data_IF_057441036422
#
_entry.id   IF_057441036422
#
_cell.length_a   1.000
_cell.length_b   1.000
_cell.length_c   1.000
_cell.angle_alpha   90.00
_cell.angle_beta   90.00
_cell.angle_gamma   90.00
#
_symmetry.space_group_name_H-M   'P 1'
#
loop_
_entity.id
_entity.type
_entity.pdbx_description
1 polymer ?
#
# COMPACT_ATOMS: atom_id res chain seq x y z
N UNK A 1 22.72 18.39 -0.01
CA UNK A 1 23.60 19.75 -0.06
C UNK A 1 22.37 20.97 -0.39
N UNK A 2 22.33 20.36 -1.86
CA UNK A 2 21.11 21.62 -2.74
C UNK A 2 19.91 21.44 -2.03
N UNK A 3 19.26 20.58 -1.20
CA UNK A 3 18.15 21.08 -0.54
C UNK A 3 18.35 21.95 0.82
N UNK A 4 19.39 21.89 1.72
CA UNK A 4 19.94 22.60 2.62
C UNK A 4 20.16 24.17 2.72
N UNK A 5 21.05 24.45 1.06
CA UNK A 5 21.25 25.48 0.61
C UNK A 5 20.05 26.44 0.18
N UNK A 6 18.99 25.29 -0.24
CA UNK A 6 17.36 26.01 -0.88
C UNK A 6 16.91 26.78 0.65
N UNK A 7 16.80 25.38 1.54
CA UNK A 7 16.28 25.82 2.34
C UNK A 7 17.24 27.32 3.40
N UNK A 8 17.67 27.39 3.28
CA UNK A 8 18.69 28.27 4.05
C UNK A 8 18.32 29.42 3.20
N UNK A 9 18.60 29.61 1.47
CA UNK A 9 17.85 30.37 1.12
C UNK A 9 16.75 31.37 0.98
N UNK A 10 15.82 29.90 1.46
CA UNK A 10 14.51 30.44 1.64
C UNK A 10 14.04 30.98 3.24
N UNK A 11 15.03 30.69 4.11
CA UNK A 11 14.45 31.07 5.34
C UNK A 11 14.57 32.72 5.39
N UNK A 12 15.52 33.67 5.49
CA UNK A 12 15.19 35.05 5.14
C UNK A 12 14.10 35.84 4.27
N UNK A 13 13.85 35.25 3.53
CA UNK A 13 13.01 35.49 2.21
C UNK A 13 11.49 35.06 3.02
N UNK A 14 11.34 34.07 4.11
CA UNK A 14 10.12 33.66 4.72
C UNK A 14 9.99 34.89 5.83
N UNK A 15 11.35 35.31 6.80
CA UNK A 15 10.79 35.80 7.81
C UNK A 15 10.41 37.49 7.07
N UNK A 16 10.82 37.50 6.12
CA UNK A 16 10.99 38.96 5.28
C UNK A 16 9.25 39.23 5.07
N UNK A 17 8.85 37.91 3.95
CA UNK A 17 6.99 38.15 3.86
C UNK A 17 6.62 37.33 4.56
N UNK A 18 6.81 36.67 5.73
CA UNK A 18 5.56 35.86 6.95
C UNK A 18 4.24 35.70 6.75
N UNK A 19 3.51 37.10 6.14
CA UNK A 19 1.85 36.81 5.18
C UNK A 19 1.93 36.57 4.75
N UNK A 20 2.94 36.03 2.96
CA UNK A 20 2.41 35.83 1.94
C UNK A 20 2.72 34.11 1.91
N UNK A 21 1.42 33.64 1.18
CA UNK A 21 1.30 32.63 1.51
C UNK A 21 1.97 31.14 0.48
N UNK A 22 2.25 31.67 -0.84
CA UNK A 22 2.90 31.38 -1.63
C UNK A 22 4.25 31.43 -1.30
N UNK A 23 4.84 32.58 -0.72
CA UNK A 23 6.39 32.36 -0.07
C UNK A 23 6.63 31.25 1.06
N UNK A 24 5.77 30.98 1.87
CA UNK A 24 5.07 30.19 3.04
C UNK A 24 5.23 29.07 2.57
N UNK A 25 4.27 28.83 1.47
CA UNK A 25 4.10 27.60 0.69
C UNK A 25 5.23 26.85 -0.16
N UNK A 26 6.42 27.72 -0.37
CA UNK A 26 7.41 27.56 -1.29
C UNK A 26 8.85 26.87 0.18
N UNK A 27 8.82 28.04 1.50
CA UNK A 27 9.86 27.67 2.07
C UNK A 27 9.73 26.62 2.55
N UNK A 28 8.50 25.93 3.51
CA UNK A 28 7.59 24.65 3.94
C UNK A 28 8.32 23.53 2.50
N UNK A 29 8.06 23.35 1.65
CA UNK A 29 8.24 22.98 0.73
C UNK A 29 10.09 22.53 0.33
N UNK A 30 10.63 23.44 0.79
CA UNK A 30 12.45 23.55 1.32
C UNK A 30 13.14 23.02 2.38
N UNK A 31 11.79 23.01 3.26
CA UNK A 31 12.36 22.29 4.22
C UNK A 31 12.11 20.98 4.09
N UNK A 32 10.97 20.49 3.95
CA UNK A 32 10.28 19.04 3.77
C UNK A 32 11.42 18.36 2.61
N UNK A 33 11.78 19.02 1.78
CA UNK A 33 12.72 18.33 0.35
C UNK A 33 14.53 18.17 0.83
N UNK A 34 14.83 18.89 2.46
CA UNK A 34 15.97 18.28 3.04
C UNK A 34 15.86 16.62 3.43
N UNK A 35 15.12 16.01 3.75
CA UNK A 35 14.12 14.33 4.02
C UNK A 35 13.10 14.21 3.33
N UNK A 36 12.98 13.96 1.93
CA UNK A 36 11.80 13.30 1.35
C UNK A 36 11.73 11.93 2.06
N UNK A 37 10.86 11.61 2.01
CA UNK A 37 10.19 10.45 2.17
C UNK A 37 10.67 9.86 3.64
N UNK A 38 11.31 10.76 4.82
CA UNK A 38 11.90 10.26 5.71
C UNK A 38 11.81 11.70 6.60
N UNK A 39 11.00 12.30 6.49
CA UNK A 39 10.08 13.52 7.68
C UNK A 39 10.31 13.12 9.17
N UNK A 40 9.71 11.84 9.15
CA UNK A 40 9.32 10.95 10.22
C UNK A 40 10.15 9.97 10.41
N UNK A 41 10.90 9.93 11.76
CA UNK A 41 10.85 8.40 12.25
C UNK A 41 9.78 8.13 12.44
N UNK A 42 8.97 7.12 11.91
CA UNK A 42 7.93 6.39 12.05
C UNK A 42 7.76 5.32 12.59
N UNK A 43 8.99 4.90 12.89
CA UNK A 43 8.84 3.94 14.08
C UNK A 43 8.89 4.19 15.50
N UNK A 44 9.46 4.89 15.45
CA UNK A 44 9.55 6.39 16.97
C UNK A 44 8.43 7.10 16.72
N UNK A 45 7.72 7.42 15.86
CA UNK A 45 6.55 8.23 16.03
C UNK A 45 7.03 9.66 16.21
N UNK A 46 8.56 10.32 15.81
CA UNK A 46 9.20 11.52 16.19
C UNK A 46 9.92 11.97 14.56
N UNK A 47 9.61 13.62 14.44
CA UNK A 47 9.83 13.88 13.45
C UNK A 47 11.39 13.47 13.13
N UNK A 48 12.29 13.82 11.91
CA UNK A 48 13.50 13.25 11.62
C UNK A 48 14.55 14.14 12.16
N UNK A 49 15.42 13.70 13.08
CA UNK A 49 16.27 14.91 13.63
C UNK A 49 16.98 15.56 12.79
N UNK A 50 17.54 14.71 11.22
CA UNK A 50 17.90 15.38 10.35
C UNK A 50 17.36 16.50 8.86
N UNK A 51 15.89 16.48 9.63
CA UNK A 51 15.39 16.90 8.64
C UNK A 51 14.54 17.96 9.43
N UNK A 52 13.65 18.77 9.09
CA UNK A 52 12.84 19.81 9.22
C UNK A 52 11.99 19.45 9.39
N UNK A 53 10.98 18.67 9.93
CA UNK A 53 9.69 18.51 9.80
C UNK A 53 8.81 19.28 10.79
N UNK A 54 9.36 19.16 12.12
CA UNK A 54 9.04 19.81 13.21
C UNK A 54 9.12 21.30 12.89
N UNK A 55 9.96 21.79 12.48
CA UNK A 55 9.42 23.48 11.82
C UNK A 55 8.47 23.75 10.77
N UNK A 56 8.73 22.78 9.64
CA UNK A 56 7.70 23.00 8.58
C UNK A 56 5.71 22.83 9.32
N UNK A 57 6.10 21.67 10.16
CA UNK A 57 4.46 21.38 10.85
C UNK A 57 3.92 22.79 11.80
N UNK A 58 4.99 23.45 12.72
CA UNK A 58 5.08 24.66 13.37
C UNK A 58 4.56 25.78 12.43
N UNK A 59 4.78 25.96 10.70
CA UNK A 59 4.91 27.01 10.42
C UNK A 59 3.19 26.87 9.70
N UNK A 60 3.17 25.14 9.30
CA UNK A 60 1.52 25.30 8.62
C UNK A 60 0.30 25.32 9.85
N UNK A 61 0.88 24.96 10.77
CA UNK A 61 -0.43 24.73 11.90
C UNK A 61 -0.68 26.29 12.07
N UNK A 62 0.62 27.10 12.42
CA UNK A 62 0.19 28.85 12.49
C UNK A 62 -0.21 29.48 11.63
N UNK A 63 0.01 28.89 10.60
CA UNK A 63 -0.72 29.44 9.22
C UNK A 63 -2.33 29.00 8.79
N UNK A 64 -2.53 28.29 9.35
CA UNK A 64 -3.91 27.46 8.65
C UNK A 64 -4.63 28.13 10.39
N UNK A 65 -4.19 28.49 11.10
CA UNK A 65 -4.81 28.57 12.44
C UNK A 65 -5.10 30.66 12.06
N UNK A 66 -4.07 31.08 11.73
CA UNK A 66 -4.09 32.89 11.63
C UNK A 66 -4.44 33.25 10.57
N UNK A 67 -4.40 32.64 9.41
CA UNK A 67 -4.67 33.26 7.91
C UNK A 67 -6.08 31.88 7.34
N UNK A 68 -7.50 32.68 7.27
CA UNK A 68 -8.21 32.17 6.54
C UNK A 68 -8.37 31.91 5.23
N UNK A 69 -7.55 33.08 4.51
CA UNK A 69 -6.74 31.95 2.97
C UNK A 69 -6.43 31.25 3.16
N UNK A 70 -5.24 30.22 4.32
CA UNK A 70 -4.96 29.44 3.67
C UNK A 70 -5.08 28.08 3.22
N UNK A 71 -6.89 27.87 3.94
CA UNK A 71 -7.81 27.00 3.75
C UNK A 71 -8.05 26.80 2.47
N UNK A 72 -7.78 27.92 1.20
CA UNK A 72 -7.97 28.13 -0.47
C UNK A 72 -6.90 27.91 -0.80
N UNK A 73 -5.75 27.66 -0.60
CA UNK A 73 -4.04 27.79 -0.64
C UNK A 73 -4.03 26.32 -1.02
N UNK A 74 -4.35 25.81 -2.03
CA UNK A 74 -3.76 24.03 -2.62
C UNK A 74 -2.43 23.73 -2.64
N UNK A 75 -1.72 24.41 -2.67
CA UNK A 75 0.01 24.28 -2.14
C UNK A 75 0.01 24.01 -0.27
N UNK A 76 -0.38 24.54 0.43
CA UNK A 76 -0.31 24.33 2.05
C UNK A 76 -1.20 23.52 1.96
N UNK A 77 -2.16 23.40 1.77
CA UNK A 77 -3.02 21.99 1.81
C UNK A 77 -2.24 20.58 2.02
N UNK A 78 -1.63 20.79 0.09
CA UNK A 78 -0.86 19.78 0.06
C UNK A 78 -0.19 19.14 0.89
N UNK A 79 0.80 20.21 0.75
CA UNK A 79 2.19 20.40 2.25
C UNK A 79 1.93 19.74 3.65
N UNK A 80 0.53 19.80 3.98
CA UNK A 80 0.42 19.32 4.89
C UNK A 80 -0.11 18.01 4.80
N UNK A 81 -0.40 17.82 3.75
CA UNK A 81 -0.46 16.35 3.90
C UNK A 81 0.08 15.47 3.85
N UNK A 82 0.90 15.77 2.74
CA UNK A 82 2.53 14.95 2.54
C UNK A 82 3.69 14.98 4.14
N UNK A 83 3.26 16.07 4.89
CA UNK A 83 4.13 16.51 6.45
C UNK A 83 3.50 15.28 7.25
N UNK A 84 2.21 14.97 7.20
CA UNK A 84 1.53 14.26 8.31
C UNK A 84 1.62 12.70 7.91
N UNK A 85 1.59 12.64 6.61
CA UNK A 85 1.40 10.98 6.35
C UNK A 85 2.19 10.62 7.28
N UNK A 86 3.38 10.32 7.52
CA UNK A 86 4.15 9.75 8.00
C UNK A 86 4.23 9.83 9.66
N UNK A 87 3.40 10.50 9.86
CA UNK A 87 2.97 11.15 11.27
C UNK A 87 2.45 9.87 12.12
N UNK A 88 2.71 9.89 13.33
CA UNK A 88 2.09 9.42 14.44
C UNK A 88 0.54 9.74 14.41
N UNK A 89 -0.03 10.86 13.81
CA UNK A 89 -1.28 11.23 13.80
C UNK A 89 -1.62 12.00 12.79
N UNK A 90 -1.56 10.51 11.41
CA UNK A 90 -2.41 11.19 10.19
C UNK A 90 -3.27 12.25 10.14
N UNK A 91 -4.33 11.52 11.03
CA UNK A 91 -5.96 11.92 10.68
C UNK A 91 -5.75 13.14 11.01
N UNK A 92 -4.73 14.28 11.61
CA UNK A 92 -5.19 15.91 11.52
C UNK A 92 -5.13 16.48 10.52
N UNK A 93 -4.86 16.05 9.08
CA UNK A 93 -4.53 15.83 7.47
C UNK A 93 -5.89 15.79 7.18
N UNK A 94 -6.78 14.88 7.32
CA UNK A 94 -7.97 15.21 7.10
C UNK A 94 -9.43 15.67 6.42
N UNK A 95 -9.01 17.10 7.17
CA UNK A 95 -10.20 18.11 6.70
C UNK A 95 -9.31 18.62 5.68
N UNK A 96 -7.46 18.75 5.69
CA UNK A 96 -7.02 19.16 4.70
C UNK A 96 -7.47 18.79 3.45
N UNK A 97 -7.33 17.05 3.28
CA UNK A 97 -7.60 16.54 2.14
C UNK A 97 -8.76 16.55 1.85
N UNK A 98 -9.95 16.68 2.54
CA UNK A 98 -11.17 16.97 2.26
C UNK A 98 -11.22 18.17 1.59
N UNK A 99 -11.16 19.21 2.04
CA UNK A 99 -10.74 20.42 1.19
C UNK A 99 -10.39 20.92 -0.37
N UNK A 100 -9.03 20.23 -0.27
CA UNK A 100 -8.04 19.81 -1.65
C UNK A 100 -8.84 19.43 -2.65
N UNK A 101 -9.56 18.21 -2.02
CA UNK A 101 -9.87 17.36 -3.14
C UNK A 101 -11.04 18.41 -4.10
N UNK A 102 -11.66 19.08 -3.47
CA UNK A 102 -13.11 19.97 -4.13
C UNK A 102 -12.26 21.71 -4.47
N UNK A 103 -11.03 21.66 -4.25
CA UNK A 103 -10.40 23.18 -4.66
C UNK A 103 -9.82 22.87 -5.75
N UNK A 104 -9.34 21.95 -6.23
CA UNK A 104 -9.08 21.97 -7.77
C UNK A 104 -9.62 20.72 -8.15
N UNK A 105 -10.50 20.82 -8.58
CA UNK A 105 -11.14 19.22 -9.65
C UNK A 105 -10.29 18.64 -10.28
N UNK A 106 -9.96 19.67 -11.40
CA UNK A 106 -9.71 19.64 -12.71
C UNK A 106 -7.75 19.04 -12.60
N UNK A 107 -7.29 19.09 -11.28
CA UNK A 107 -5.79 18.85 -11.17
C UNK A 107 -6.08 17.37 -10.07
N UNK A 108 -5.93 15.71 -11.43
CA UNK A 108 -5.95 15.00 -10.86
C UNK A 108 -5.10 14.49 -9.64
N UNK A 109 -3.58 15.22 -9.78
CA UNK A 109 -2.91 15.01 -8.22
C UNK A 109 -3.15 15.61 -7.27
N UNK A 110 -3.82 16.54 -7.18
CA UNK A 110 -4.53 17.02 -6.20
C UNK A 110 -5.91 16.44 -5.10
N UNK A 111 -6.57 16.09 -6.65
CA UNK A 111 -7.94 15.14 -6.05
C UNK A 111 -7.27 14.19 -5.24
N UNK A 112 -6.45 12.90 -5.82
CA UNK A 112 -5.52 12.23 -5.54
C UNK A 112 -5.17 12.06 -3.60
N UNK A 113 -4.31 13.57 -3.44
CA UNK A 113 -3.67 14.04 -2.74
C UNK A 113 -4.28 13.45 -1.10
N UNK A 114 -5.69 13.81 -0.89
CA UNK A 114 -6.30 13.12 0.20
C UNK A 114 -6.54 11.63 0.29
N UNK A 115 -6.22 10.76 -0.61
CA UNK A 115 -6.04 9.41 -0.19
C UNK A 115 -4.90 9.01 0.46
N UNK A 116 -3.57 9.67 0.57
CA UNK A 116 -2.88 9.45 1.54
C UNK A 116 -3.18 9.33 2.62
N UNK A 117 -3.59 9.98 3.18
CA UNK A 117 -4.47 10.19 5.24
C UNK A 117 -5.18 9.08 4.80
N UNK A 118 -6.66 9.14 3.60
CA UNK A 118 -7.38 8.50 3.67
C UNK A 118 -6.78 6.18 3.63
N UNK A 119 -6.52 6.26 3.43
CA UNK A 119 -5.20 4.86 3.76
C UNK A 119 -4.80 4.78 5.05
N UNK A 120 -4.23 5.69 5.58
CA UNK A 120 -3.53 5.22 6.88
C UNK A 120 -5.18 5.32 7.93
N UNK A 121 -6.48 6.29 7.56
CA UNK A 121 -7.25 6.13 8.49
C UNK A 121 -8.17 5.28 8.23
N UNK A 122 -8.57 4.27 7.60
CA UNK A 122 -8.67 3.29 6.77
C UNK A 122 -10.19 3.91 6.13
N UNK A 123 -9.89 4.18 5.37
CA UNK A 123 -10.97 4.57 4.46
C UNK A 123 -11.01 4.58 3.25
N UNK A 124 -11.04 3.22 3.02
CA UNK A 124 -10.42 2.57 1.39
C UNK A 124 -11.86 2.70 0.93
N UNK A 125 -12.62 3.60 1.18
CA UNK A 125 -13.91 4.07 0.10
C UNK A 125 -12.99 4.94 -0.39
N UNK A 126 -13.06 6.57 0.39
CA UNK A 126 -12.69 7.56 -0.52
C UNK A 126 -11.17 7.01 -1.10
N UNK A 127 -10.35 6.10 -0.58
CA UNK A 127 -9.52 6.02 -1.61
C UNK A 127 -9.68 5.29 -2.99
N UNK A 128 -10.69 3.93 -3.17
CA UNK A 128 -10.64 3.91 -4.10
C UNK A 128 -11.70 5.47 -5.24
N UNK A 129 -12.59 5.83 -4.27
CA UNK A 129 -13.59 6.61 -5.30
C UNK A 129 -12.52 8.06 -5.69
N UNK A 130 -11.76 8.65 -4.69
CA UNK A 130 -11.14 9.65 -5.02
C UNK A 130 -9.78 9.58 -5.88
N UNK A 131 -9.43 8.34 -6.20
CA UNK A 131 -8.34 8.08 -7.21
C UNK A 131 -8.67 7.80 -8.43
N UNK A 132 -9.89 7.14 -8.46
CA UNK A 132 -11.15 6.59 -9.53
C UNK A 132 -11.07 8.44 -10.36
N UNK A 133 -11.49 9.15 -9.40
CA UNK A 133 -12.32 10.43 -10.01
C UNK A 133 -10.66 11.15 -10.74
N UNK A 134 -9.65 10.68 -9.92
CA UNK A 134 -8.40 11.70 -10.58
C UNK A 134 -7.75 11.14 -11.60
N UNK A 135 -8.25 9.64 -11.50
CA UNK A 135 -7.58 9.12 -13.11
C UNK A 135 -8.46 9.46 -14.06
N UNK A 136 -9.83 9.58 -14.37
CA UNK A 136 -10.60 10.59 -15.25
C UNK A 136 -10.39 11.79 -15.12
N UNK A 137 -10.05 12.55 -14.22
CA UNK A 137 -9.21 14.03 -14.44
C UNK A 137 -8.27 13.89 -15.59
N UNK A 138 -7.22 13.03 -15.02
CA UNK A 138 -5.90 12.79 -15.58
C UNK A 138 -6.44 12.36 -17.26
N UNK A 139 -7.27 11.45 -17.51
CA UNK A 139 -7.52 10.97 -18.55
C UNK A 139 -7.88 12.26 -19.96
N UNK A 140 -8.39 13.60 -19.44
CA UNK A 140 -8.62 14.40 -19.87
C UNK A 140 -7.53 14.84 -20.46
N UNK A 141 -6.44 15.11 -19.00
CA UNK A 141 -5.32 16.08 -19.29
C UNK A 141 -4.36 15.30 -20.22
N UNK A 142 -4.43 13.72 -20.53
CA UNK A 142 -3.82 13.01 -21.47
C UNK A 142 -4.27 13.40 -23.05
N UNK A 143 -5.51 13.30 -23.07
CA UNK A 143 -5.77 13.41 -24.46
C UNK A 143 -5.20 15.31 -24.76
N UNK A 144 -4.91 16.48 -24.10
CA UNK A 144 -4.55 17.52 -24.29
C UNK A 144 -3.13 17.25 -24.45
N UNK A 145 -2.72 16.83 -23.19
CA UNK A 145 -1.02 16.94 -23.51
C UNK A 145 -0.22 15.81 -24.17
N UNK A 146 -1.21 14.72 -24.04
CA UNK A 146 -0.07 13.13 -24.94
C UNK A 146 0.24 12.45 -23.57
N UNK A 147 0.32 11.05 -23.89
CA UNK A 147 0.49 9.90 -22.60
C UNK A 147 1.91 10.24 -22.74
N UNK A 148 2.85 10.46 -23.18
CA UNK A 148 4.39 10.17 -22.98
C UNK A 148 4.75 11.26 -22.68
N UNK A 149 4.50 12.16 -21.18
CA UNK A 149 5.32 12.65 -20.25
C UNK A 149 5.42 12.40 -18.70
N UNK A 150 5.94 13.39 -18.12
CA UNK A 150 6.31 13.23 -16.65
C UNK A 150 4.91 12.53 -15.77
N UNK A 151 3.78 13.56 -16.08
CA UNK A 151 2.32 12.81 -15.36
C UNK A 151 2.31 11.80 -15.77
N UNK A 152 2.82 10.38 -16.80
CA UNK A 152 1.89 9.16 -16.56
C UNK A 152 2.52 8.82 -15.09
N UNK A 153 3.80 9.07 -14.78
CA UNK A 153 3.38 8.27 -13.39
C UNK A 153 2.63 9.06 -11.92
N UNK A 154 1.96 9.61 -12.48
CA UNK A 154 0.64 10.34 -11.54
C UNK A 154 0.06 9.30 -11.86
N UNK A 155 -0.82 9.46 -13.26
CA UNK A 155 -1.69 8.31 -13.48
C UNK A 155 -1.70 6.65 -12.82
N UNK A 156 -0.35 6.56 -13.16
CA UNK A 156 -0.15 5.08 -12.91
C UNK A 156 -0.13 4.87 -10.87
N UNK A 157 0.56 6.10 -10.49
CA UNK A 157 -0.04 6.15 -9.17
C UNK A 157 -1.58 6.11 -8.66
N UNK A 158 -2.05 6.88 -9.08
CA UNK A 158 -3.77 6.97 -9.03
C UNK A 158 -4.24 5.13 -8.83
N UNK A 159 -3.97 5.03 -10.24
CA UNK A 159 -4.62 3.36 -10.45
C UNK A 159 -3.72 2.31 -9.85
N UNK A 160 -2.83 2.37 -9.36
CA UNK A 160 -2.01 1.81 -7.82
C UNK A 160 -3.10 2.15 -6.46
N UNK A 161 -3.10 3.09 -6.13
CA UNK A 161 -3.97 3.56 -4.69
C UNK A 161 -5.32 2.89 -5.27
N UNK A 162 -6.13 3.22 -6.13
CA UNK A 162 -7.58 2.54 -6.37
C UNK A 162 -7.39 0.76 -6.13
N UNK A 163 -6.51 0.44 -7.09
CA UNK A 163 -6.60 -0.97 -6.70
C UNK A 163 -5.67 -1.65 -5.75
N UNK A 164 -5.10 -0.85 -4.25
CA UNK A 164 -4.93 -1.17 -3.13
C UNK A 164 -6.33 -1.17 -2.40
N UNK A 165 -7.01 0.44 -2.37
CA UNK A 165 -7.87 0.30 -1.82
C UNK A 165 -9.24 -0.24 -1.93
N UNK A 166 -9.27 -1.07 -3.36
CA UNK A 166 -10.55 -1.81 -3.50
C UNK A 166 -10.36 -3.32 -2.81
N UNK A 167 -8.64 -3.72 -3.14
CA UNK A 167 -8.41 -4.58 -2.43
C UNK A 167 -8.39 -5.37 -0.90
N UNK A 168 -8.60 -3.87 0.01
CA UNK A 168 -8.77 -3.86 1.35
C UNK A 168 -10.45 -3.97 1.40
N UNK A 169 -11.23 -3.06 0.54
CA UNK A 169 -12.74 -2.89 0.84
C UNK A 169 -12.74 -4.51 0.42
N UNK A 170 -12.74 -5.54 -0.50
CA UNK A 170 -12.79 -6.39 -0.64
C UNK A 170 -13.68 -6.70 -2.16
N UNK A 171 -13.39 -5.45 -3.02
CA UNK A 171 -13.90 -5.42 -4.18
C UNK A 171 -13.51 -5.75 -5.22
N UNK A 172 -13.51 -6.58 -5.18
CA UNK A 172 -12.91 -7.53 -6.81
C UNK A 172 -13.19 -7.41 -8.07
N UNK A 173 -14.16 -6.42 -8.64
CA UNK A 173 -14.66 -5.75 -9.51
C UNK A 173 -13.50 -4.61 -10.03
N UNK A 174 -13.37 -3.54 -8.75
CA UNK A 174 -13.23 -2.30 -8.94
C UNK A 174 -11.76 -2.37 -8.71
N UNK A 175 -11.06 -3.75 -8.13
CA UNK A 175 -9.45 -4.43 -8.02
C UNK A 175 -9.24 -4.52 -9.18
N UNK A 176 -9.64 -5.53 -10.17
CA UNK A 176 -9.47 -5.74 -11.47
C UNK A 176 -9.51 -5.10 -12.42
N UNK A 177 -10.72 -4.21 -12.56
CA UNK A 177 -10.46 -2.90 -13.58
C UNK A 177 -9.34 -1.97 -13.21
N UNK A 178 -9.12 -1.77 -11.97
CA UNK A 178 -7.79 -0.98 -11.31
C UNK A 178 -6.40 -1.59 -12.08
N UNK A 179 -6.29 -2.74 -11.84
CA UNK A 179 -5.11 -3.53 -12.23
C UNK A 179 -4.96 -3.59 -14.07
N UNK A 180 -5.85 -3.74 -14.08
CA UNK A 180 -6.00 -3.67 -16.32
C UNK A 180 -5.73 -2.18 -16.49
N UNK A 181 -6.19 -1.06 -16.05
CA UNK A 181 -6.40 0.36 -16.46
C UNK A 181 -4.72 0.60 -16.33
N UNK A 182 -4.04 0.03 -14.87
CA UNK A 182 -2.33 0.46 -14.75
C UNK A 182 -2.03 -0.16 -15.74
N UNK A 183 -2.12 -1.58 -16.19
CA UNK A 183 -1.63 -2.38 -17.59
C UNK A 183 -1.43 -1.49 -18.46
N UNK A 184 -2.59 -0.53 -18.68
CA UNK A 184 -2.53 0.07 -19.96
C UNK A 184 -1.98 1.17 -20.39
N UNK A 185 -1.55 1.57 -18.98
CA UNK A 185 -1.08 2.78 -18.08
C UNK A 185 0.32 2.99 -18.61
N UNK A 186 0.72 1.76 -18.73
CA UNK A 186 2.73 1.17 -18.96
C UNK A 186 2.90 0.12 -19.58
N UNK A 187 2.71 0.61 -21.31
CA UNK A 187 2.89 -0.08 -22.29
C UNK A 187 4.21 -0.36 -22.18
N UNK A 188 5.01 -1.28 -23.40
CA UNK A 188 6.36 -2.08 -23.20
C UNK A 188 6.90 -0.72 -23.56
N UNK A 189 7.17 0.11 -24.39
CA UNK A 189 7.81 1.31 -24.84
C UNK A 189 8.32 1.58 -23.79
N UNK A 190 7.16 2.42 -22.56
CA UNK A 190 7.72 3.05 -21.38
C UNK A 190 8.33 2.28 -20.66
N UNK A 191 8.36 0.51 -20.30
CA UNK A 191 9.08 0.34 -19.63
C UNK A 191 10.62 0.01 -20.27
N UNK A 192 11.03 -0.36 -21.79
CA UNK A 192 11.78 -0.02 -22.18
C UNK A 192 12.92 0.90 -21.73
N UNK A 193 12.05 2.60 -21.81
CA UNK A 193 13.10 3.33 -21.76
C UNK A 193 13.28 3.54 -20.30
N UNK A 194 12.46 3.13 -18.77
CA UNK A 194 12.73 3.30 -17.87
C UNK A 194 12.52 1.79 -17.44
N UNK A 195 13.22 1.02 -17.52
CA UNK A 195 12.91 -0.02 -16.64
C UNK A 195 12.69 -0.49 -15.28
N UNK A 196 13.64 0.04 -14.83
CA UNK A 196 13.99 0.45 -13.38
C UNK A 196 13.08 1.20 -12.34
N UNK A 197 12.17 1.83 -12.92
CA UNK A 197 10.68 2.61 -12.42
C UNK A 197 9.34 1.81 -12.53
N UNK A 198 9.26 1.44 -14.10
CA UNK A 198 7.55 1.50 -14.26
C UNK A 198 7.30 -0.57 -14.64
N UNK A 199 8.16 -1.41 -14.52
CA UNK A 199 8.58 -2.68 -14.67
C UNK A 199 7.80 -3.29 -13.39
N UNK A 200 8.22 -2.63 -12.15
CA UNK A 200 7.18 -3.64 -11.22
C UNK A 200 6.00 -3.17 -10.77
N UNK A 201 5.80 -1.86 -11.77
CA UNK A 201 3.86 -1.86 -11.64
C UNK A 201 2.82 -2.57 -12.43
N UNK A 202 3.64 -3.59 -13.92
CA UNK A 202 3.22 -4.79 -14.22
C UNK A 202 3.34 -5.78 -13.71
N UNK A 203 3.61 -6.15 -13.11
CA UNK A 203 3.59 -7.05 -12.05
C UNK A 203 2.23 -7.30 -11.04
N UNK A 204 1.24 -5.94 -11.01
CA UNK A 204 0.39 -5.69 -9.89
C UNK A 204 -0.53 -6.39 -9.99
N UNK A 205 -0.89 -7.18 -10.74
CA UNK A 205 -2.23 -8.17 -11.09
C UNK A 205 -1.99 -9.66 -10.31
N UNK A 206 -0.91 -10.24 -10.33
CA UNK A 206 -0.97 -11.37 -9.33
C UNK A 206 -1.21 -10.95 -7.53
N UNK A 207 -0.92 -10.14 -7.06
CA UNK A 207 -1.48 -9.70 -5.95
C UNK A 207 -2.90 -9.49 -5.73
N UNK A 208 -3.64 -9.07 -7.25
CA UNK A 208 -4.96 -8.89 -7.09
C UNK A 208 -5.76 -10.44 -7.17
N UNK A 209 -5.09 -11.20 -8.14
CA UNK A 209 -5.96 -12.50 -8.10
C UNK A 209 -5.43 -13.22 -6.91
N UNK A 210 -4.32 -13.03 -6.03
CA UNK A 210 -4.41 -14.15 -4.99
C UNK A 210 -5.15 -13.23 -4.12
N UNK A 211 -5.36 -12.09 -4.03
CA UNK A 211 -6.11 -11.43 -2.45
C UNK A 211 -7.96 -12.41 -2.93
N UNK A 212 -7.97 -12.43 -3.81
CA UNK A 212 -9.65 -12.99 -4.22
C UNK A 212 -9.39 -14.35 -4.83
N UNK A 213 -8.20 -15.57 -4.43
CA UNK A 213 -8.82 -16.91 -4.95
C UNK A 213 -8.49 -17.02 -6.12
N UNK A 214 -8.33 -16.41 -7.22
CA UNK A 214 -8.33 -16.78 -8.22
C UNK A 214 -6.97 -17.35 -9.21
N UNK A 215 -7.32 -18.66 -8.32
CA UNK A 215 -6.21 -20.03 -8.67
C UNK A 215 -6.19 -20.31 -10.10
N UNK A 216 -7.38 -20.11 -10.51
CA UNK A 216 -6.71 -21.26 -11.34
C UNK A 216 -7.07 -20.22 -12.73
N UNK A 217 -7.44 -19.07 -13.23
CA UNK A 217 -6.53 -17.50 -13.70
C UNK A 217 -5.53 -17.70 -13.69
N UNK A 218 -4.63 -17.67 -11.75
CA UNK A 218 -3.45 -17.27 -11.62
C UNK A 218 -2.24 -18.84 -12.50
N UNK A 219 -3.02 -20.09 -12.67
CA UNK A 219 -2.54 -20.97 -13.07
C UNK A 219 -2.19 -21.14 -15.04
N UNK A 220 -2.61 -19.60 -15.72
CA UNK A 220 -3.26 -19.90 -16.68
C UNK A 220 -2.25 -18.73 -17.28
N UNK A 221 -1.76 -18.00 -16.07
CA UNK A 221 -0.90 -16.24 -16.32
C UNK A 221 0.31 -16.86 -17.06
N UNK A 222 0.57 -16.32 -18.44
CA UNK A 222 1.36 -15.91 -19.16
C UNK A 222 2.61 -15.61 -18.65
N UNK A 223 3.81 -15.92 -18.88
CA UNK A 223 5.38 -15.36 -18.67
C UNK A 223 5.22 -14.62 -19.55
N UNK A 224 5.85 -13.60 -19.39
CA UNK A 224 6.49 -12.17 -20.05
C UNK A 224 7.46 -12.65 -21.67
N UNK A 225 7.04 -11.86 -22.36
CA UNK A 225 7.59 -12.68 -23.86
C UNK A 225 9.32 -12.30 -23.42
N UNK A 226 9.49 -10.89 -23.23
CA UNK A 226 11.37 -10.92 -22.46
C UNK A 226 11.20 -10.57 -20.93
N UNK A 227 11.87 -11.58 -20.82
CA UNK A 227 12.07 -11.84 -19.94
C UNK A 227 13.35 -10.85 -18.91
N UNK A 228 13.76 -10.84 -19.93
CA UNK A 228 15.37 -9.51 -19.43
C UNK A 228 14.42 -8.37 -19.00
N UNK A 229 13.40 -7.64 -19.74
CA UNK A 229 12.84 -6.69 -19.58
C UNK A 229 11.98 -6.62 -18.25
N UNK A 230 11.33 -7.92 -18.03
CA UNK A 230 10.01 -8.05 -17.13
C UNK A 230 10.95 -9.02 -16.13
N UNK A 231 12.12 -8.54 -15.22
CA UNK A 231 12.94 -9.97 -14.16
C UNK A 231 11.48 -10.00 -12.79
N UNK A 232 11.35 -8.76 -12.35
CA UNK A 232 10.32 -8.96 -11.15
C UNK A 232 8.38 -9.07 -11.68
N UNK A 233 8.32 -8.71 -12.78
CA UNK A 233 6.78 -9.69 -13.47
C UNK A 233 7.06 -10.98 -13.50
N UNK A 234 8.11 -11.47 -13.88
CA UNK A 234 8.10 -13.10 -14.29
C UNK A 234 8.84 -13.60 -12.82
N UNK A 235 9.32 -13.17 -11.63
CA UNK A 235 9.59 -13.71 -10.43
C UNK A 235 8.16 -13.97 -9.72
N UNK A 236 7.15 -12.74 -9.77
CA UNK A 236 6.07 -12.45 -9.16
C UNK A 236 4.53 -13.52 -10.11
N UNK A 237 4.64 -13.64 -10.93
CA UNK A 237 4.07 -14.79 -11.92
C UNK A 237 4.11 -16.13 -11.84
N UNK A 238 5.49 -16.28 -11.03
CA UNK A 238 6.18 -17.49 -10.67
C UNK A 238 5.55 -17.38 -9.10
N UNK A 239 6.04 -17.40 -8.50
CA UNK A 239 5.20 -16.73 -6.69
C UNK A 239 3.99 -16.69 -7.43
N UNK A 240 3.31 -16.50 -8.05
CA UNK A 240 1.63 -16.28 -7.67
C UNK A 240 1.62 -18.15 -8.39
N UNK A 241 2.19 -18.58 -9.41
CA UNK A 241 1.78 -19.68 -9.77
C UNK A 241 2.13 -20.97 -8.51
N UNK A 242 3.56 -20.93 -7.97
CA UNK A 242 3.53 -21.54 -6.77
C UNK A 242 2.08 -21.69 -5.71
N UNK A 243 1.68 -20.22 -5.24
CA UNK A 243 1.07 -20.28 -4.46
C UNK A 243 -0.40 -20.95 -4.88
N UNK A 244 -1.14 -21.06 -5.86
CA UNK A 244 -2.05 -21.32 -6.79
C UNK A 244 -2.08 -22.75 -6.86
N UNK A 245 -0.84 -23.03 -7.00
CA UNK A 245 -1.08 -24.63 -7.03
C UNK A 245 -1.12 -25.41 -5.32
N UNK A 246 -0.71 -24.80 -4.94
CA UNK A 246 -0.61 -25.25 -3.52
C UNK A 246 -1.80 -25.84 -2.81
N UNK A 247 -2.56 -23.87 -3.12
CA UNK A 247 -4.06 -24.44 -2.61
C UNK A 247 -5.25 -24.96 -3.68
N UNK A 248 -4.54 -25.19 -4.53
CA UNK A 248 -5.18 -26.54 -5.52
C UNK A 248 -4.93 -28.16 -5.03
N UNK A 249 -3.84 -28.27 -4.47
CA UNK A 249 -3.34 -29.46 -3.76
C UNK A 249 -2.54 -30.10 -5.16
N UNK A 250 -1.64 -29.71 -5.84
CA UNK A 250 -0.93 -29.16 -7.30
C UNK A 250 0.61 -29.41 -6.27
N UNK A 251 1.09 -30.01 -5.60
CA UNK A 251 2.27 -29.83 -4.30
C UNK A 251 3.65 -30.12 -5.79
N UNK A 252 3.52 -30.74 -6.51
CA UNK A 252 5.01 -30.78 -7.41
C UNK A 252 4.99 -29.63 -8.56
N UNK A 253 3.65 -29.07 -8.83
CA UNK A 253 3.92 -28.08 -9.92
C UNK A 253 3.92 -26.43 -8.93
N UNK A 254 3.54 -26.89 -7.77
CA UNK A 254 4.52 -25.56 -7.05
C UNK A 254 5.47 -25.55 -6.42
N UNK A 255 6.43 -26.73 -6.39
CA UNK A 255 7.31 -26.88 -5.98
C UNK A 255 8.73 -26.26 -7.18
N UNK A 256 8.17 -27.03 -8.46
CA UNK A 256 8.68 -26.43 -9.51
C UNK A 256 8.42 -25.01 -9.49
N UNK A 257 7.33 -24.18 -9.86
CA UNK A 257 7.43 -23.07 -9.29
C UNK A 257 8.26 -22.48 -8.81
N UNK A 258 8.21 -22.73 -7.57
CA UNK A 258 9.33 -22.67 -6.29
C UNK A 258 10.56 -22.22 -6.95
N UNK A 259 10.86 -23.39 -7.25
CA UNK A 259 12.59 -23.05 -8.53
C UNK A 259 12.39 -22.62 -9.29
N UNK A 260 11.98 -22.31 -10.02
CA UNK A 260 11.32 -20.86 -11.12
C UNK A 260 11.35 -19.98 -10.55
N UNK A 261 10.75 -19.36 -9.26
CA UNK A 261 10.98 -18.29 -8.92
C UNK A 261 12.24 -17.85 -8.17
N UNK A 262 13.15 -18.83 -7.93
CA UNK A 262 14.49 -18.64 -6.88
C UNK A 262 15.49 -18.60 -8.64
N UNK A 263 15.24 -19.16 -9.82
CA UNK A 263 15.88 -18.92 -11.13
C UNK A 263 15.59 -17.50 -11.43
N UNK A 264 14.57 -16.82 -11.29
CA UNK A 264 13.90 -15.19 -11.86
C UNK A 264 14.57 -14.60 -11.03
N UNK A 265 14.31 -14.69 -9.85
CA UNK A 265 15.00 -13.75 -8.29
C UNK A 265 16.24 -13.58 -8.68
N UNK A 266 16.95 -14.30 -8.95
CA UNK A 266 18.76 -13.96 -9.16
C UNK A 266 18.96 -12.94 -10.43
N UNK A 267 18.05 -12.93 -11.26
CA UNK A 267 18.09 -12.01 -12.16
C UNK A 267 18.14 -11.07 -12.35
N UNK A 268 17.29 -10.62 -11.12
CA UNK A 268 16.32 -9.12 -10.94
C UNK A 268 17.93 -8.14 -10.22
N UNK A 269 17.59 -7.02 -11.21
CA UNK A 269 19.42 -6.18 -10.90
C UNK A 269 18.67 -5.38 -9.24
N UNK A 270 20.05 -4.74 -9.30
CA UNK A 270 20.12 -3.99 -7.64
C UNK A 270 19.03 -2.77 -8.20
N UNK A 271 19.33 -2.70 -9.66
CA UNK A 271 19.02 -1.05 -10.17
C UNK A 271 17.25 -1.03 -10.11
N UNK A 272 16.14 -2.18 -9.92
CA UNK A 272 15.14 -2.28 -10.06
C UNK A 272 14.08 -1.96 -8.58
N UNK A 273 13.42 -0.89 -8.84
CA UNK A 273 12.68 -0.41 -7.88
C UNK A 273 11.04 -0.36 -7.81
N UNK A 274 10.32 -0.25 -6.85
CA UNK A 274 9.28 0.33 -6.58
C UNK A 274 9.23 1.18 -5.99
N UNK A 275 9.25 2.88 -6.43
CA UNK A 275 9.53 3.99 -5.48
C UNK A 275 11.01 3.56 -4.74
N UNK A 276 10.64 3.79 -3.43
CA UNK A 276 11.66 3.72 -2.35
C UNK A 276 11.96 2.52 -1.90
N UNK A 277 11.54 1.49 -2.18
CA UNK A 277 11.81 0.02 -1.90
C UNK A 277 12.71 -0.75 -3.15
N UNK A 278 13.49 -1.26 -2.79
CA UNK A 278 14.13 -2.28 -4.19
C UNK A 278 13.06 -3.55 -4.65
N UNK A 279 13.33 -3.71 -5.75
CA UNK A 279 12.39 -4.38 -5.90
C UNK A 279 12.55 -6.17 -5.54
N UNK A 280 14.03 -6.63 -4.91
CA UNK A 280 14.62 -7.27 -4.45
C UNK A 280 13.94 -7.71 -3.28
N UNK A 281 13.64 -6.29 -2.60
CA UNK A 281 13.69 -6.33 -1.10
C UNK A 281 11.89 -7.13 -0.81
N UNK A 282 11.06 -6.45 -1.68
CA UNK A 282 9.90 -6.85 -2.03
C UNK A 282 9.81 -7.87 -2.51
N UNK A 283 10.77 -8.48 -3.55
CA UNK A 283 10.53 -10.32 -3.99
C UNK A 283 11.12 -10.87 -2.91
N UNK A 284 12.10 -10.72 -1.70
CA UNK A 284 12.13 -11.78 -0.39
C UNK A 284 11.32 -11.74 0.33
N UNK A 285 10.14 -10.92 0.40
CA UNK A 285 8.34 -10.87 0.87
C UNK A 285 7.94 -12.29 -0.08
N UNK A 286 7.85 -12.01 -1.15
CA UNK A 286 7.45 -12.97 -2.05
C UNK A 286 8.12 -14.78 -1.46
N UNK A 287 8.87 -14.55 -1.49
CA UNK A 287 10.05 -15.80 -1.07
C UNK A 287 9.59 -16.43 0.33
N UNK A 288 9.35 -15.31 0.87
CA UNK A 288 8.94 -16.22 2.27
C UNK A 288 7.47 -16.56 2.74
N UNK A 289 6.75 -15.12 2.01
CA UNK A 289 5.18 -16.04 1.17
C UNK A 289 5.04 -16.93 0.47
N UNK A 290 5.35 -17.66 -0.61
CA UNK A 290 5.49 -18.62 -1.05
C UNK A 290 5.84 -19.91 -0.52
N UNK A 291 6.93 -20.02 0.31
CA UNK A 291 7.65 -20.79 0.92
C UNK A 291 6.66 -21.10 2.22
N UNK A 292 6.27 -20.41 3.00
CA UNK A 292 5.00 -20.21 3.81
C UNK A 292 3.76 -21.17 3.51
N UNK A 293 3.37 -21.03 2.20
CA UNK A 293 1.98 -21.40 1.68
C UNK A 293 2.35 -23.13 1.36
N UNK A 294 3.43 -23.27 0.42
CA UNK A 294 3.82 -24.49 0.29
C UNK A 294 3.91 -25.71 0.97
N UNK A 295 4.87 -24.96 1.79
CA UNK A 295 5.46 -25.54 2.85
C UNK A 295 4.03 -26.29 3.98
N UNK A 296 3.38 -25.24 4.32
CA UNK A 296 1.69 -25.55 5.18
C UNK A 296 1.24 -26.54 4.18
N UNK A 297 0.83 -25.91 2.94
CA UNK A 297 -0.18 -26.78 1.98
C UNK A 297 0.54 -28.26 2.07
N UNK A 298 1.65 -28.95 2.18
CA UNK A 298 2.12 -29.77 1.81
C UNK A 298 2.48 -30.60 2.98
N UNK A 299 1.75 -29.83 4.15
CA UNK A 299 1.69 -30.60 5.69
C UNK A 299 2.56 -30.03 6.23
N UNK A 300 3.69 -29.75 6.05
CA UNK A 300 4.81 -28.90 6.94
C UNK A 300 4.60 -27.84 7.94
N UNK A 301 3.28 -27.41 8.71
CA UNK A 301 2.31 -26.41 8.80
C UNK A 301 3.50 -25.90 9.73
N UNK A 302 4.47 -26.59 11.05
CA UNK A 302 5.64 -25.58 11.43
C UNK A 302 6.43 -24.81 10.64
N UNK A 303 6.92 -25.15 9.80
CA UNK A 303 7.60 -24.88 8.81
C UNK A 303 7.08 -23.28 7.99
N UNK A 304 5.75 -23.80 7.27
CA UNK A 304 5.24 -22.72 7.10
C UNK A 304 4.45 -21.53 7.92
N UNK A 305 4.42 -22.06 8.98
CA UNK A 305 4.48 -20.69 9.70
C UNK A 305 5.55 -20.26 10.32
N UNK A 306 6.65 -20.51 10.19
CA UNK A 306 7.90 -19.94 10.41
C UNK A 306 8.28 -19.05 9.14
N UNK A 307 7.91 -19.42 8.03
CA UNK A 307 8.29 -18.68 6.99
C UNK A 307 7.14 -17.63 6.82
N UNK A 308 6.18 -17.79 7.13
CA UNK A 308 4.97 -16.63 7.19
C UNK A 308 5.54 -15.55 8.40
N UNK A 309 5.52 -15.67 9.20
CA UNK A 309 6.07 -15.29 10.26
C UNK A 309 7.46 -14.02 9.87
N UNK A 310 8.50 -14.57 8.75
CA UNK A 310 9.92 -14.03 8.41
C UNK A 310 9.26 -13.09 7.34
N UNK A 311 8.12 -13.55 6.58
CA UNK A 311 7.41 -12.95 5.24
C UNK A 311 7.33 -11.48 6.44
N UNK A 312 6.61 -11.13 7.67
CA UNK A 312 5.97 -10.40 8.37
C UNK A 312 7.05 -9.34 8.66
N UNK A 313 7.99 -10.34 9.39
CA UNK A 313 9.44 -9.16 9.68
C UNK A 313 9.75 -8.42 8.08
N UNK A 314 9.87 -9.12 7.38
CA UNK A 314 10.46 -8.49 6.18
C UNK A 314 9.52 -7.13 5.70
N UNK A 315 8.41 -7.40 5.53
CA UNK A 315 7.25 -6.54 5.56
C UNK A 315 6.99 -5.40 6.07
N UNK A 316 7.50 -5.60 7.49
CA UNK A 316 7.47 -4.23 8.35
C UNK A 316 9.06 -3.66 8.65
N UNK A 317 9.82 -4.03 7.86
CA UNK A 317 10.96 -3.36 7.62
C UNK A 317 10.93 -2.77 5.93
N UNK A 318 10.08 -2.49 5.09
CA UNK A 318 10.60 -1.81 4.41
C UNK A 318 10.32 -0.29 4.81
N UNK A 319 10.81 0.35 3.46
CA UNK A 319 10.92 1.79 3.77
C UNK A 319 9.71 2.12 3.10
N UNK A 320 9.07 3.54 3.74
CA UNK A 320 8.15 4.35 3.91
C UNK A 320 7.66 4.46 2.32
N UNK A 321 5.71 3.97 2.11
CA UNK A 321 5.75 4.09 0.22
C UNK A 321 4.63 4.37 0.38
N UNK A 322 3.96 5.05 -0.57
CA UNK A 322 2.60 5.31 -0.79
C UNK A 322 1.91 4.80 -2.34
N UNK A 323 1.15 3.87 -2.20
CA UNK A 323 0.57 2.60 -0.99
C UNK A 323 1.68 1.64 -0.63
N UNK A 324 1.53 1.06 0.29
CA UNK A 324 2.67 -0.14 1.05
C UNK A 324 3.16 -0.91 -0.17
N UNK A 325 4.54 -0.96 -0.26
CA UNK A 325 5.24 -1.70 -1.66
C UNK A 325 4.34 -3.63 -1.96
N UNK A 326 4.28 -3.86 -0.26
CA UNK A 326 3.79 -5.14 -0.59
C UNK A 326 2.25 -5.07 -0.65
N UNK A 327 1.22 -5.13 -1.45
CA UNK A 327 -0.36 -4.80 -1.19
C UNK A 327 -1.09 -5.67 -0.74
N UNK A 328 -0.89 -6.75 -0.06
CA UNK A 328 -1.35 -7.68 0.48
C UNK A 328 -0.95 -7.89 2.20
N UNK A 329 -1.52 -7.57 3.27
CA UNK A 329 -0.64 -7.33 4.34
C UNK A 329 0.02 -9.42 4.71
N UNK A 330 0.93 -9.40 4.95
CA UNK A 330 1.45 -10.59 5.30
C UNK A 330 0.56 -11.39 6.16
N UNK A 331 0.50 -10.32 7.43
CA UNK A 331 -0.40 -10.76 8.53
C UNK A 331 -1.43 -11.28 8.52
N UNK A 332 -2.23 -11.30 6.54
CA UNK A 332 -3.42 -11.94 6.56
C UNK A 332 -3.38 -13.45 6.37
N UNK A 333 -2.43 -13.56 5.14
CA UNK A 333 -2.07 -15.25 5.84
C UNK A 333 -1.67 -15.95 6.77
N UNK A 334 -1.04 -15.40 7.19
CA UNK A 334 -0.33 -15.79 8.59
C UNK A 334 -1.51 -15.90 9.82
N UNK A 335 -2.36 -14.90 9.59
CA UNK A 335 -3.00 -14.95 10.65
C UNK A 335 -4.50 -16.27 10.01
N UNK A 336 -5.01 -16.05 9.10
CA UNK A 336 -5.83 -17.43 8.75
C UNK A 336 -5.21 -18.92 8.69
N UNK A 337 -3.93 -19.01 8.73
CA UNK A 337 -3.58 -20.50 8.91
C UNK A 337 -3.24 -20.77 10.26
N UNK A 338 -2.54 -19.69 10.92
CA UNK A 338 -3.15 -19.97 12.23
C UNK A 338 -4.23 -20.42 12.98
N UNK A 339 -5.12 -19.92 12.11
CA UNK A 339 -6.96 -19.99 12.92
C UNK A 339 -6.88 -21.66 12.38
N UNK A 340 -6.21 -22.16 10.99
CA UNK A 340 -6.27 -23.30 10.69
C UNK A 340 -5.57 -24.33 11.56
N UNK A 341 -4.72 -23.84 11.89
CA UNK A 341 -3.69 -24.98 12.58
C UNK A 341 -5.11 -25.06 14.65
N UNK A 342 -5.32 -23.85 14.64
CA UNK A 342 -5.95 -23.47 16.01
C UNK A 342 -5.81 -23.17 17.54
N UNK A 343 -4.47 -22.34 16.66
CA UNK A 343 -3.54 -20.87 17.13
C UNK A 343 -4.44 -19.71 17.33
N UNK A 344 -5.55 -19.74 18.24
CA UNK A 344 -6.38 -18.29 18.27
C UNK A 344 -5.73 -17.45 18.77
N UNK A 345 -4.71 -17.18 19.65
CA UNK A 345 -4.05 -16.44 20.55
C UNK A 345 -3.29 -15.73 19.80
N UNK A 346 -2.43 -16.34 19.09
CA UNK A 346 -1.19 -15.51 18.13
C UNK A 346 -1.89 -14.96 16.86
N UNK A 347 -2.62 -15.72 16.38
CA UNK A 347 -3.75 -14.71 15.33
C UNK A 347 -4.51 -13.68 15.76
N UNK A 348 -5.11 -14.13 16.94
CA UNK A 348 -5.25 -12.22 17.44
C UNK A 348 -4.17 -11.23 17.83
N UNK A 349 -3.08 -11.91 18.23
CA UNK A 349 -2.55 -10.78 18.22
C UNK A 349 -1.62 -10.25 16.77
N UNK A 350 -1.70 -11.21 16.06
CA UNK A 350 -1.36 -10.79 14.56
C UNK A 350 -2.49 -9.94 13.84
N UNK A 351 -3.96 -9.98 13.78
CA UNK A 351 -4.79 -8.96 14.01
C UNK A 351 -4.89 -8.01 13.94
N UNK A 352 -4.77 -8.01 15.55
CA UNK A 352 -4.83 -6.67 16.30
C UNK A 352 -3.97 -5.67 15.98
N UNK A 353 -2.52 -6.40 15.59
CA UNK A 353 -1.29 -5.75 15.45
C UNK A 353 -1.55 -4.60 13.68
N UNK A 354 -2.68 -5.93 12.78
CA UNK A 354 -2.97 -5.46 11.53
C UNK A 354 -3.57 -4.01 11.89
N UNK A 355 -4.80 -4.22 12.24
CA UNK A 355 -5.73 -3.35 12.74
C UNK A 355 -5.56 -1.78 13.45
N UNK A 356 -4.42 -2.07 14.34
CA UNK A 356 -3.69 -0.71 14.50
C UNK A 356 -4.07 -0.96 16.22
N UNK A 357 -4.82 -1.71 16.72
CA UNK A 357 -5.38 -1.41 18.32
C UNK A 357 -4.75 -2.18 18.95
N UNK A 358 -3.63 -2.73 19.00
CA UNK A 358 -2.93 -2.85 20.12
C UNK A 358 -1.74 -1.79 19.98
N UNK A 359 -1.24 -0.98 19.20
CA UNK A 359 -0.42 0.20 18.93
C UNK A 359 0.94 -0.50 18.94
N UNK A 360 1.29 -1.58 18.53
CA UNK A 360 2.98 -2.13 18.69
C UNK A 360 3.47 -1.83 17.34
N UNK A 361 2.54 -1.71 15.91
CA UNK A 361 2.85 -1.36 14.55
C UNK A 361 3.17 0.37 14.73
N UNK A 362 4.13 1.06 13.62
CA UNK A 362 3.70 2.26 13.72
C UNK A 362 2.50 2.85 12.75
N UNK A 363 2.26 4.05 12.85
CA UNK A 363 0.98 3.85 12.00
C UNK A 363 0.86 3.73 10.42
N UNK A 364 1.85 4.29 9.66
CA UNK A 364 2.09 4.11 8.25
C UNK A 364 1.99 2.42 8.06
N UNK A 365 2.08 1.57 9.07
CA UNK A 365 2.22 -0.14 8.77
C UNK A 365 0.80 -0.17 8.78
N UNK A 366 -0.47 0.15 9.74
CA UNK A 366 -1.13 -0.35 9.81
C UNK A 366 -2.44 -0.18 9.01
N UNK A 367 -3.14 -1.18 8.90
CA UNK A 367 -4.40 -1.54 8.04
C UNK A 367 -5.71 -1.27 8.64
N UNK A 368 -5.90 0.34 9.78
CA UNK A 368 -7.37 0.00 9.83
C UNK A 368 -8.51 -0.45 9.41
N UNK A 369 -9.36 -1.11 9.83
CA UNK A 369 -10.88 -1.02 9.60
C UNK A 369 -10.88 -1.83 8.32
N UNK A 370 -9.98 -2.41 7.83
CA UNK A 370 -10.15 -3.30 6.17
C UNK A 370 -10.95 -4.76 6.63
N UNK A 371 -11.08 -5.19 5.78
CA UNK A 371 -12.57 -6.38 6.26
C UNK A 371 -12.24 -7.67 6.15
N UNK A 372 -10.78 -7.63 5.62
CA UNK A 372 -10.03 -9.04 6.19
C UNK A 372 -9.78 -9.57 7.21
N UNK A 373 -8.79 -8.41 7.69
CA UNK A 373 -8.63 -8.64 9.16
C UNK A 373 -9.45 -8.60 10.06
N UNK A 374 -10.27 -7.93 10.40
CA UNK A 374 -11.84 -7.58 11.10
C UNK A 374 -12.24 -8.89 10.79
N UNK A 375 -12.41 -9.80 9.94
CA UNK A 375 -12.86 -11.29 9.73
C UNK A 375 -12.30 -12.09 10.43
N UNK A 376 -10.47 -11.87 10.13
CA UNK A 376 -9.92 -12.99 11.14
C UNK A 376 -9.86 -12.89 12.53
N UNK A 377 -10.00 -11.27 13.28
CA UNK A 377 -10.25 -11.13 14.44
C UNK A 377 -11.28 -11.72 14.96
N UNK A 378 -12.16 -11.26 14.30
CA UNK A 378 -13.88 -11.72 14.74
C UNK A 378 -13.71 -13.21 14.56
N UNK A 379 -13.14 -13.60 13.71
CA UNK A 379 -13.25 -15.50 13.62
C UNK A 379 -12.71 -15.70 15.23
N UNK A 380 -11.16 -15.41 15.98
CA UNK A 380 -10.37 -15.52 16.69
C UNK A 380 -11.61 -15.10 18.29
N UNK A 381 -11.97 -14.06 18.32
CA UNK A 381 -12.71 -13.79 19.90
C UNK A 381 -14.09 -14.29 19.47
N UNK A 382 -14.79 -15.24 18.55
CA UNK A 382 -15.77 -16.25 18.68
C UNK A 382 -15.03 -17.45 19.14
N UNK A 383 -14.04 -18.04 18.42
CA UNK A 383 -13.60 -19.04 18.99
C UNK A 383 -13.15 -19.18 20.72
N UNK A 384 -12.60 -18.18 20.70
CA UNK A 384 -12.18 -17.85 21.95
C UNK A 384 -13.56 -17.97 23.03
N UNK A 385 -14.64 -17.30 22.70
CA UNK A 385 -15.71 -16.88 23.42
C UNK A 385 -15.39 -15.81 24.22
N UNK A 386 -15.05 -14.63 23.65
CA UNK A 386 -14.92 -13.64 24.13
C UNK A 386 -16.09 -12.78 24.40
N UNK A 387 -16.81 -12.32 25.02
CA UNK A 387 -17.76 -11.65 25.19
C UNK A 387 -17.93 -10.01 25.13
N UNK A 388 -16.58 -9.28 25.57
CA UNK A 388 -16.35 -8.08 25.74
C UNK A 388 -15.96 -6.98 24.04
N UNK A 389 -14.92 -7.94 23.77
CA UNK A 389 -14.46 -7.21 22.14
C UNK A 389 -15.46 -7.69 20.87
N UNK A 390 -15.66 -9.30 21.14
CA UNK A 390 -16.42 -9.59 19.76
C UNK A 390 -17.68 -8.56 19.58
N UNK A 391 -18.85 -8.50 20.57
CA UNK A 391 -19.87 -7.33 19.81
C UNK A 391 -19.60 -5.85 19.07
N UNK A 392 -17.99 -5.37 19.53
CA UNK A 392 -17.39 -4.32 18.81
C UNK A 392 -16.93 -4.50 17.25
N UNK A 393 -16.19 -5.71 17.28
CA UNK A 393 -15.83 -6.04 15.98
C UNK A 393 -16.76 -6.76 15.16
N UNK A 394 -17.79 -7.29 15.83
CA UNK A 394 -18.72 -7.75 14.71
C UNK A 394 -19.38 -6.32 14.37
N UNK A 395 -19.52 -5.52 14.81
CA UNK A 395 -20.34 -4.00 14.06
C UNK A 395 -19.41 -3.59 12.65
N UNK A 396 -17.95 -3.19 13.54
CA UNK A 396 -16.93 -3.00 12.28
C UNK A 396 -16.86 -4.03 10.95
N UNK A 397 -17.17 -4.98 11.51
CA UNK A 397 -16.92 -5.97 10.31
C UNK A 397 -18.14 -6.10 9.53
N UNK A 398 -19.29 -5.95 10.24
CA UNK A 398 -20.55 -5.83 9.10
C UNK A 398 -20.62 -4.11 8.56
N UNK A 399 -20.00 -3.69 8.72
CA UNK A 399 -19.88 -2.51 7.89
C UNK A 399 -18.69 -2.33 7.19
N UNK A 400 -17.79 -2.94 6.97
CA UNK A 400 -17.13 -3.75 6.21
C UNK A 400 -17.30 -4.00 5.35
N UNK A 401 -17.98 -5.48 5.36
CA UNK A 401 -18.51 -6.32 4.70
C UNK A 401 -19.32 -5.79 3.96
N UNK A 402 -20.24 -4.94 4.55
CA UNK A 402 -21.19 -4.01 3.15
C UNK A 402 -20.54 -2.97 2.22
N UNK A 403 -19.27 -3.28 2.34
CA UNK A 403 -18.73 -2.40 1.44
C UNK A 403 -18.04 -3.38 0.14
N UNK A 404 -17.84 -4.67 0.56
CA UNK A 404 -17.41 -5.86 -0.18
C UNK A 404 -18.40 -6.16 -1.38
N UNK A 405 -17.69 -6.49 -2.89
CA UNK A 405 -18.83 -7.41 -3.77
C UNK A 405 -18.76 -8.51 -3.76
N UNK A 406 -17.91 -9.23 -2.47
CA UNK A 406 -17.96 -10.61 -2.43
C UNK A 406 -17.86 -10.89 -1.13
N UNK A 407 -18.09 -12.38 -0.94
CA UNK A 407 -18.43 -12.47 -0.11
C UNK A 407 -16.96 -12.99 1.06
N UNK A 408 -16.45 -12.46 1.87
CA UNK A 408 -15.27 -12.86 2.54
C UNK A 408 -15.61 -13.85 3.86
N UNK A 409 -14.56 -14.80 3.37
CA UNK A 409 -15.01 -16.15 4.46
C UNK A 409 -13.77 -16.20 5.24
N UNK A 410 -12.75 -15.47 4.87
CA UNK A 410 -11.13 -15.73 5.88
C UNK A 410 -10.47 -14.96 5.03
N UNK A 411 -9.75 -14.50 5.97
CA UNK A 411 -8.64 -13.05 6.04
C UNK A 411 -7.70 -13.40 5.04
N UNK A 412 -7.36 -14.66 4.78
CA UNK A 412 -6.70 -14.87 3.18
C UNK A 412 -7.14 -16.24 2.64
N UNK A 413 -7.63 -16.02 1.44
CA UNK A 413 -8.18 -17.05 0.45
C UNK A 413 -7.12 -18.31 0.59
N UNK A 414 -6.13 -18.43 1.07
CA UNK A 414 -5.48 -19.65 1.19
C UNK A 414 -5.81 -20.43 2.14
N UNK A 415 -6.67 -19.89 3.01
CA UNK A 415 -7.41 -21.07 4.00
C UNK A 415 -7.64 -22.39 3.28
N UNK A 416 -7.93 -23.23 3.81
CA UNK A 416 -8.65 -24.34 3.26
C UNK A 416 -10.52 -24.09 3.81
N UNK A 417 -11.34 -24.24 2.85
CA UNK A 417 -12.85 -24.02 2.60
C UNK A 417 -13.37 -25.37 3.81
N UNK A 418 -12.40 -26.22 3.83
CA UNK A 418 -13.19 -27.70 5.55
C UNK A 418 -13.13 -26.72 6.43
N UNK A 419 -12.11 -25.96 6.44
CA UNK A 419 -11.76 -25.11 7.87
C UNK A 419 -12.39 -24.07 7.93
N UNK A 420 -13.70 -23.51 7.24
CA UNK A 420 -14.80 -22.72 8.09
C UNK A 420 -15.84 -23.09 8.43
N UNK A 421 -15.89 -24.02 8.62
CA UNK A 421 -17.14 -24.87 9.67
C UNK A 421 -17.30 -24.74 11.00
#
# INVERSE_FOLDING_TARGET
>A
PYSDAFANAMKPVYQEYSSDLDLICIYVEALMNRTPWRLWNFWKGIPNPKGSALEAMTILENVFEEFPLAWEHAGLLHMYIHLMEMSPHPEKALKHGDILTDLVPDAGHLVHMATHIDVLCGDYQNVLSRNLLAARVDEAFKLYAGADNFYALYRIHNLHFAMYGAMFLGQKGAALEAVSRLRDEVPDEVVKLYPDIFETFVAAAPHVYIRFGMWDEITNLEQPEDKNLYVTTNALVYYAKAVAYANLGKHKEAENCAEQFANAYALVPESRHLFNNKSRDVLEIANEMMLGEVAFKSGNKTEGLNHLRQAVELDDNLNYEEPWSWPQPTRHALGALLLEVGNYEEAEVVYKADLGIDGKLPRPSQHPKNVWALHGLHECLKRRNDKIELPHVAFLLQQAEARSDIKINASCLCRSKSSYA
#
